data_IF_082975720348
#
_entry.id   IF_082975720348
#
_cell.length_a   1.000
_cell.length_b   1.000
_cell.length_c   1.000
_cell.angle_alpha   90.00
_cell.angle_beta   90.00
_cell.angle_gamma   90.00
#
_symmetry.space_group_name_H-M   'P 1'
#
loop_
_entity.id
_entity.type
_entity.pdbx_description
1 polymer ?
#
# COMPACT_ATOMS: atom_id res chain seq x y z
N UNK A 1 -21.86 13.60 9.06
CA UNK A 1 -20.34 14.07 9.22
C UNK A 1 -19.70 14.43 8.17
N UNK A 2 -19.57 15.73 7.84
CA UNK A 2 -19.36 16.58 6.55
C UNK A 2 -18.22 16.11 6.15
N UNK A 3 -17.94 15.96 4.86
CA UNK A 3 -16.94 15.51 3.89
C UNK A 3 -16.18 17.16 3.99
N UNK A 4 -14.67 16.67 4.50
CA UNK A 4 -13.60 17.38 4.06
C UNK A 4 -13.22 17.88 3.28
N UNK A 5 -13.91 18.20 2.31
CA UNK A 5 -13.32 18.83 1.25
C UNK A 5 -11.43 18.85 0.97
N UNK A 6 -11.60 17.90 0.28
CA UNK A 6 -10.26 17.76 0.19
C UNK A 6 -9.63 18.55 -1.29
N UNK A 7 -9.20 19.65 -1.04
CA UNK A 7 -9.09 20.93 -2.22
C UNK A 7 -8.05 20.75 -2.83
N UNK A 8 -7.28 19.73 -2.54
CA UNK A 8 -5.99 19.38 -3.42
C UNK A 8 -6.25 18.78 -4.49
N UNK A 9 -7.39 18.93 -5.39
CA UNK A 9 -7.87 17.92 -6.62
C UNK A 9 -6.97 16.85 -7.24
N UNK A 10 -6.90 16.41 -5.74
CA UNK A 10 -6.44 14.41 -5.96
C UNK A 10 -7.76 13.51 -5.76
N UNK A 11 -7.43 12.38 -6.36
CA UNK A 11 -8.83 11.81 -5.76
C UNK A 11 -8.66 11.12 -4.65
N UNK A 12 -7.36 10.61 -4.32
CA UNK A 12 -6.97 9.82 -3.33
C UNK A 12 -7.25 11.23 -1.89
N UNK A 13 -7.23 11.06 -0.69
CA UNK A 13 -7.46 11.64 0.26
C UNK A 13 -5.47 12.27 0.54
N UNK A 14 -5.38 13.47 0.23
CA UNK A 14 -4.19 14.22 0.08
C UNK A 14 -3.83 14.11 1.51
N UNK A 15 -2.88 13.89 2.01
CA UNK A 15 -1.78 14.33 3.17
C UNK A 15 -0.53 14.43 3.25
N UNK A 16 0.17 15.14 3.81
CA UNK A 16 1.35 15.41 4.18
C UNK A 16 2.24 15.10 5.15
N UNK A 17 1.89 13.70 5.30
CA UNK A 17 2.82 13.14 6.68
C UNK A 17 3.87 12.44 6.60
N UNK A 18 5.00 12.56 8.10
CA UNK A 18 5.80 11.50 8.31
C UNK A 18 4.86 9.88 8.25
N UNK A 19 5.81 9.34 7.38
CA UNK A 19 5.79 7.59 7.71
C UNK A 19 6.58 7.16 8.03
N UNK A 20 6.31 5.63 8.33
CA UNK A 20 7.41 4.93 9.31
C UNK A 20 8.23 4.30 8.25
N UNK A 21 9.46 3.85 8.47
CA UNK A 21 10.87 2.85 7.53
C UNK A 21 9.80 1.64 7.82
N UNK A 22 9.83 0.58 6.94
CA UNK A 22 9.30 -0.62 6.79
C UNK A 22 10.17 -1.58 6.80
N UNK A 23 11.25 -1.68 7.74
CA UNK A 23 12.22 -2.64 8.05
C UNK A 23 13.49 -2.75 6.88
N UNK A 24 13.74 -3.28 6.11
CA UNK A 24 14.92 -3.43 4.73
C UNK A 24 14.17 -2.58 4.05
N UNK A 25 12.89 -2.39 3.48
CA UNK A 25 12.78 -1.88 2.29
C UNK A 25 12.71 -0.99 2.40
N UNK A 26 13.10 0.06 0.73
CA UNK A 26 13.58 1.47 0.04
C UNK A 26 12.47 1.66 -0.68
N UNK A 27 11.75 2.63 -1.07
CA UNK A 27 11.02 2.90 -1.78
C UNK A 27 11.76 3.44 -2.63
N UNK A 28 11.10 3.65 -4.26
CA UNK A 28 12.48 4.27 -4.94
C UNK A 28 12.61 5.69 -5.32
N UNK A 29 14.34 5.77 -5.45
CA UNK A 29 14.59 7.20 -5.45
C UNK A 29 13.97 7.73 -6.61
N UNK A 30 13.15 8.68 -6.34
CA UNK A 30 12.71 10.12 -7.19
C UNK A 30 11.15 9.37 -7.46
N UNK A 31 11.01 8.40 -7.03
CA UNK A 31 9.24 7.27 -7.24
C UNK A 31 8.80 7.69 -6.06
N UNK A 32 7.58 6.50 -6.02
CA UNK A 32 6.79 6.00 -5.14
C UNK A 32 6.81 4.80 -4.81
N UNK A 33 5.61 4.64 -3.65
CA UNK A 33 6.04 3.43 -3.19
C UNK A 33 4.50 3.36 -3.33
N UNK A 34 3.49 2.19 -3.34
CA UNK A 34 2.06 2.07 -2.91
C UNK A 34 2.10 1.07 -1.67
N UNK A 35 2.01 1.35 -0.52
CA UNK A 35 1.45 0.38 0.51
C UNK A 35 0.35 -0.19 0.90
N UNK A 36 0.33 -1.64 1.05
CA UNK A 36 -0.87 -1.96 1.39
C UNK A 36 -0.43 -3.28 2.46
N UNK A 37 -1.13 -3.18 4.00
CA UNK A 37 -1.26 -3.86 4.76
C UNK A 37 -2.31 -5.46 4.23
N UNK A 38 -1.88 -6.55 4.30
CA UNK A 38 -2.95 -7.62 4.07
C UNK A 38 -2.63 -9.01 4.45
N UNK A 39 -2.98 -10.17 4.25
CA UNK A 39 -2.57 -11.24 4.37
C UNK A 39 -3.11 -12.16 3.67
N UNK A 40 -2.20 -13.82 3.45
CA UNK A 40 -3.06 -14.31 2.08
C UNK A 40 -4.03 -14.86 1.51
N UNK A 41 -4.53 -15.64 3.11
CA UNK A 41 -5.88 -16.08 3.86
C UNK A 41 -7.21 -15.16 3.63
N UNK A 42 -6.51 -14.10 3.52
CA UNK A 42 -7.67 -12.95 3.85
C UNK A 42 -9.27 -13.03 1.99
N UNK A 43 -10.23 -13.96 2.53
CA UNK A 43 -11.13 -13.64 1.61
C UNK A 43 -11.62 -13.27 1.46
N UNK A 44 -11.60 -11.38 1.93
CA UNK A 44 -12.41 -10.47 1.80
C UNK A 44 -11.97 -9.16 0.94
N UNK A 45 -11.14 -9.14 1.35
CA UNK A 45 -10.47 -7.67 0.78
C UNK A 45 -9.35 -7.69 -0.16
N UNK A 46 -8.65 -8.63 0.41
CA UNK A 46 -7.10 -8.65 -0.11
C UNK A 46 -7.57 -9.03 -1.76
N UNK A 47 -8.37 -9.77 -2.44
CA UNK A 47 -9.09 -10.33 -3.64
C UNK A 47 -9.08 -9.19 -4.59
N UNK A 48 -9.75 -8.16 -4.11
CA UNK A 48 -9.88 -7.08 -4.64
C UNK A 48 -9.14 -5.87 -5.42
N UNK A 49 -8.23 -6.15 -3.80
CA UNK A 49 -7.44 -4.96 -3.65
C UNK A 49 -5.77 -5.65 -4.58
N UNK A 50 -5.97 -7.03 -5.17
CA UNK A 50 -4.85 -7.54 -5.42
C UNK A 50 -4.86 -7.42 -6.89
N UNK A 51 -6.12 -7.40 -7.35
CA UNK A 51 -6.99 -6.97 -8.96
C UNK A 51 -7.00 -5.46 -9.46
N UNK A 52 -7.13 -4.60 -8.47
CA UNK A 52 -6.64 -3.22 -8.90
C UNK A 52 -5.12 -2.98 -9.15
N UNK A 53 -3.98 -3.33 -7.95
CA UNK A 53 -2.43 -2.95 -7.63
C UNK A 53 -1.92 -3.80 -9.16
N UNK A 54 -2.42 -4.99 -9.59
CA UNK A 54 -2.14 -5.64 -10.61
C UNK A 54 -2.54 -4.88 -11.82
N UNK A 55 -3.61 -4.19 -11.92
CA UNK A 55 -4.13 -3.56 -13.47
C UNK A 55 -3.49 -2.16 -13.26
N UNK A 56 -2.91 -1.33 -11.93
CA UNK A 56 -2.70 -0.30 -11.49
C UNK A 56 -0.70 -0.33 -12.37
N UNK A 57 -0.18 -1.84 -11.71
CA UNK A 57 1.20 -1.99 -12.29
C UNK A 57 1.47 -2.23 -13.92
N UNK A 58 0.20 -2.88 -14.65
CA UNK A 58 0.12 -2.92 -16.14
C UNK A 58 0.06 -1.21 -16.94
N UNK A 59 -1.00 -0.39 -15.96
CA UNK A 59 -0.87 0.67 -16.24
C UNK A 59 0.31 1.77 -16.06
N UNK A 60 1.20 1.93 -15.08
CA UNK A 60 1.96 2.64 -14.69
C UNK A 60 3.61 1.89 -15.23
N UNK A 61 3.52 0.67 -15.90
CA UNK A 61 4.56 0.00 -16.72
C UNK A 61 5.79 0.74 -17.03
N UNK A 62 7.48 1.15 -16.63
CA UNK A 62 8.03 2.14 -16.66
C UNK A 62 8.21 3.26 -16.18
N UNK A 63 6.58 3.55 -14.92
CA UNK A 63 6.96 4.77 -14.17
C UNK A 63 7.92 4.21 -13.21
N UNK A 64 8.11 5.06 -11.92
CA UNK A 64 8.92 4.37 -10.80
C UNK A 64 8.47 4.77 -9.76
N UNK A 65 7.12 3.34 -10.08
CA UNK A 65 6.37 3.06 -8.88
C UNK A 65 6.52 1.51 -8.26
N UNK A 66 6.77 1.26 -7.63
CA UNK A 66 6.72 -0.18 -6.62
C UNK A 66 5.11 -0.32 -5.87
N UNK A 67 4.61 -1.31 -5.62
CA UNK A 67 3.68 -2.14 -4.77
C UNK A 67 4.44 -2.66 -3.91
N UNK A 68 4.15 -2.65 -2.35
CA UNK A 68 4.80 -2.88 -1.39
C UNK A 68 3.57 -3.65 -0.52
N UNK A 69 3.55 -4.63 -0.80
CA UNK A 69 2.50 -5.99 0.21
C UNK A 69 3.40 -6.00 2.03
N UNK A 70 2.24 -5.48 2.93
CA UNK A 70 3.30 -6.25 4.59
C UNK A 70 2.00 -7.16 4.84
N UNK A 71 2.71 -7.81 5.27
CA UNK A 71 1.83 -9.08 5.29
C UNK A 71 1.31 -9.05 7.00
N UNK A 72 0.56 -9.03 7.36
CA UNK A 72 -0.45 -9.29 8.92
C UNK A 72 -0.39 -10.56 9.30
N UNK A 73 -0.24 -11.61 8.62
CA UNK A 73 -0.07 -13.04 9.16
C UNK A 73 1.27 -13.44 9.00
N UNK A 74 2.61 -12.96 9.70
CA UNK A 74 3.61 -13.62 9.68
C UNK A 74 3.97 -14.79 10.04
N UNK A 75 3.03 -15.50 10.90
CA UNK A 75 3.07 -16.61 11.17
C UNK A 75 2.64 -17.56 10.12
N UNK A 76 2.15 -17.48 9.34
CA UNK A 76 1.59 -18.20 8.25
C UNK A 76 2.00 -17.85 6.94
N UNK A 77 2.18 -16.63 6.42
CA UNK A 77 2.71 -16.37 5.00
C UNK A 77 4.71 -16.14 5.29
N UNK A 78 4.67 -17.52 4.80
CA UNK A 78 6.21 -17.66 4.90
C UNK A 78 6.98 -16.54 3.60
N UNK A 79 8.17 -16.56 4.12
CA UNK A 79 8.58 -15.60 3.10
C UNK A 79 8.69 -16.15 1.83
N UNK A 80 8.79 -17.31 1.52
CA UNK A 80 9.19 -17.58 0.10
C UNK A 80 7.70 -18.10 -0.20
N UNK A 81 6.34 -18.33 0.28
CA UNK A 81 5.29 -18.07 -0.53
C UNK A 81 5.05 -16.61 -0.64
N UNK A 82 5.48 -15.39 0.14
CA UNK A 82 5.25 -13.99 -0.30
C UNK A 82 5.96 -13.55 -1.51
N UNK A 83 7.42 -14.48 -1.85
CA UNK A 83 8.01 -14.09 -2.98
C UNK A 83 7.59 -14.48 -3.99
N UNK A 84 6.75 -15.90 -4.27
CA UNK A 84 6.19 -16.22 -5.39
C UNK A 84 4.79 -15.47 -5.45
N UNK A 85 4.22 -15.33 -4.60
CA UNK A 85 3.05 -13.92 -4.64
C UNK A 85 3.62 -12.84 -5.67
N UNK A 86 4.30 -12.32 -5.04
CA UNK A 86 4.60 -11.23 -5.77
C UNK A 86 5.32 -11.18 -7.07
N UNK A 87 6.14 -12.01 -7.33
CA UNK A 87 6.97 -12.45 -8.32
C UNK A 87 5.39 -13.04 -9.61
N UNK A 88 4.42 -13.11 -9.24
CA UNK A 88 3.22 -13.81 -10.10
C UNK A 88 2.56 -12.43 -10.46
N UNK A 89 2.23 -11.89 -9.55
CA UNK A 89 2.06 -10.17 -9.79
C UNK A 89 2.49 -8.96 -10.56
N UNK A 90 4.03 -9.36 -10.41
CA UNK A 90 5.12 -8.21 -11.74
C UNK A 90 5.89 -7.96 -10.93
N UNK A 91 7.20 -7.28 -11.55
CA UNK A 91 8.30 -6.96 -11.51
C UNK A 91 8.15 -5.33 -10.37
N UNK A 92 7.34 -4.88 -10.20
CA UNK A 92 7.38 -3.56 -9.61
C UNK A 92 7.05 -4.15 -8.19
N UNK A 93 5.95 -5.33 -7.74
CA UNK A 93 5.64 -5.82 -6.80
C UNK A 93 6.89 -6.52 -5.53
N UNK A 94 6.81 -5.95 -4.55
CA UNK A 94 7.62 -6.23 -3.17
C UNK A 94 6.68 -6.64 -2.25
N UNK A 95 7.06 -7.50 -1.00
CA UNK A 95 6.83 -8.05 0.07
C UNK A 95 7.63 -7.90 1.13
N UNK A 96 7.04 -7.41 2.30
CA UNK A 96 7.78 -7.40 4.01
C UNK A 96 7.11 -8.25 4.82
N UNK A 97 7.62 -8.69 5.26
CA UNK A 97 6.88 -9.97 6.67
C UNK A 97 7.70 -9.27 7.68
N UNK A 98 7.22 -8.51 8.45
CA UNK A 98 7.19 -8.35 10.06
C UNK A 98 7.86 -10.08 10.94
N UNK A 99 8.27 -9.28 11.97
CA UNK A 99 8.67 -10.45 12.69
C UNK A 99 7.61 -11.20 13.57
N UNK A 100 6.49 -10.84 13.64
CA UNK A 100 5.04 -11.08 14.50
C UNK A 100 4.04 -10.68 13.84
N UNK A 101 2.62 -11.00 14.53
CA UNK A 101 1.43 -9.72 13.67
C UNK A 101 1.74 -8.82 14.88
N UNK A 102 2.35 -8.79 16.32
CA UNK A 102 2.03 -8.01 16.83
C UNK A 102 3.34 -6.52 16.64
N UNK A 103 4.19 -7.00 15.33
CA UNK A 103 5.26 -5.36 14.62
C UNK A 103 4.28 -5.52 13.49
N UNK A 104 3.59 -6.56 12.63
CA UNK A 104 2.60 -6.21 11.82
C UNK A 104 1.85 -5.14 12.01
N UNK A 105 0.95 -5.44 13.30
CA UNK A 105 0.05 -4.60 13.83
C UNK A 105 0.55 -2.98 14.27
N UNK A 106 1.42 -3.24 15.07
CA UNK A 106 2.27 -1.73 15.64
C UNK A 106 2.49 -1.26 13.98
N UNK A 107 2.98 -1.67 13.30
CA UNK A 107 3.17 -1.16 11.48
C UNK A 107 2.19 -0.61 10.62
N UNK A 108 0.96 -1.15 10.38
CA UNK A 108 -0.10 -0.57 10.40
C UNK A 108 -0.32 0.33 11.18
N UNK A 109 -0.85 0.93 12.06
CA UNK A 109 -1.06 1.03 13.14
C UNK A 109 -0.15 2.82 12.87
N UNK A 110 0.77 3.11 12.90
CA UNK A 110 1.84 3.99 11.93
C UNK A 110 1.30 4.51 10.83
N UNK A 111 0.98 3.89 9.80
CA UNK A 111 -0.10 4.28 8.66
C UNK A 111 -1.86 4.97 8.83
N UNK A 112 -1.97 5.00 10.01
CA UNK A 112 -3.17 4.76 10.23
C UNK A 112 -4.53 3.43 9.93
N UNK A 113 -3.73 2.73 9.62
CA UNK A 113 -4.54 1.58 9.48
C UNK A 113 -4.76 0.65 10.78
N UNK A 114 -6.01 -0.52 10.81
CA UNK A 114 -6.19 -1.07 11.70
C UNK A 114 -5.71 -2.74 11.08
N UNK A 115 -5.37 -3.45 12.35
CA UNK A 115 -5.44 -4.60 12.06
C UNK A 115 -5.88 -5.35 14.06
N UNK A 116 -6.38 -6.17 13.77
CA UNK A 116 -6.86 -7.23 14.95
C UNK A 116 -7.22 -8.51 14.58
N UNK A 117 -7.06 -9.46 15.42
CA UNK A 117 -7.07 -11.00 15.85
C UNK A 117 -8.58 -10.91 15.79
N UNK A 118 -9.34 -12.24 15.10
CA UNK A 118 -10.71 -12.02 15.18
C UNK A 118 -11.02 -13.47 15.72
N UNK A 119 -11.68 -14.10 16.30
CA UNK A 119 -12.17 -15.58 16.64
C UNK A 119 -12.82 -16.10 15.46
N UNK A 120 -12.78 -15.56 14.16
CA UNK A 120 -12.95 -16.65 13.39
C UNK A 120 -11.96 -17.38 12.42
N UNK A 121 -12.50 -18.73 12.27
CA UNK A 121 -11.64 -19.79 11.95
C UNK A 121 -10.72 -19.81 10.64
N UNK A 122 -11.45 -18.91 9.38
CA UNK A 122 -11.14 -18.50 7.70
C UNK A 122 -10.72 -17.05 7.84
N UNK A 123 -10.68 -16.25 8.62
CA UNK A 123 -10.37 -14.51 8.62
C UNK A 123 -9.96 -14.42 9.90
N UNK A 124 -8.83 -15.04 9.87
CA UNK A 124 -7.69 -14.62 11.85
C UNK A 124 -7.82 -13.13 11.96
N UNK A 125 -7.63 -12.37 10.82
CA UNK A 125 -7.68 -10.70 11.33
C UNK A 125 -8.41 -10.02 10.18
N UNK A 126 -8.82 -9.06 10.72
CA UNK A 126 -9.72 -7.97 10.43
C UNK A 126 -9.00 -7.45 10.87
N UNK A 127 -8.81 -6.12 9.13
CA UNK A 127 -8.01 -5.28 9.05
C UNK A 127 -8.72 -3.95 7.77
N UNK A 128 -7.94 -2.88 7.92
CA UNK A 128 -8.39 -2.06 6.75
C UNK A 128 -7.71 -2.43 5.58
N UNK A 129 -8.20 -1.48 4.62
CA UNK A 129 -8.11 -1.89 3.25
C UNK A 129 -7.25 -1.04 2.52
N UNK A 130 -6.97 0.09 3.21
CA UNK A 130 -6.40 1.59 2.62
C UNK A 130 -4.98 0.96 1.87
N UNK A 131 -4.80 1.49 0.50
CA UNK A 131 -3.65 1.95 0.00
C UNK A 131 -2.97 3.68 0.64
N UNK A 132 -1.65 3.01 0.86
CA UNK A 132 -0.68 4.35 1.55
C UNK A 132 0.69 4.82 -0.08
N UNK A 133 0.04 5.53 -0.58
CA UNK A 133 1.16 6.29 -1.60
C UNK A 133 2.27 7.06 -0.50
N UNK A 134 3.36 6.63 -1.04
CA UNK A 134 4.69 7.28 0.18
C UNK A 134 6.25 7.35 -0.84
N UNK A 135 6.90 8.35 -0.46
CA UNK A 135 7.95 9.28 -1.06
C UNK A 135 9.39 8.26 -0.64
N UNK A 136 10.27 7.68 -1.25
CA UNK A 136 11.72 7.79 -1.22
C UNK A 136 11.92 7.68 0.96
N UNK A 137 12.07 9.24 1.02
CA UNK A 137 11.88 9.58 2.56
C UNK A 137 10.54 8.59 3.54
N UNK A 138 10.28 8.29 2.88
CA UNK A 138 8.07 7.55 4.12
C UNK A 138 7.30 8.79 3.92
N UNK A 139 7.61 9.75 3.33
CA UNK A 139 6.43 10.41 3.38
C UNK A 139 5.47 10.05 2.91
N UNK A 140 3.95 10.15 3.71
CA UNK A 140 3.07 9.62 2.73
C UNK A 140 2.18 10.62 2.15
N UNK A 141 1.66 10.76 1.28
CA UNK A 141 1.06 12.08 0.04
C UNK A 141 -0.24 11.49 -0.13
N UNK A 142 -0.75 10.38 -0.09
CA UNK A 142 -2.16 10.28 -0.67
C UNK A 142 -2.15 8.71 0.29
N UNK A 143 -4.12 8.96 0.11
CA UNK A 143 -4.27 7.51 1.41
C UNK A 143 -5.73 7.43 0.56
N UNK A 144 -6.11 6.12 -0.36
CA UNK A 144 -7.49 5.23 -0.41
C UNK A 144 -8.00 4.54 0.37
N UNK A 145 -9.03 5.15 1.03
CA UNK A 145 -9.50 4.65 1.94
C UNK A 145 -10.38 2.88 1.52
N UNK A 146 -10.75 2.81 0.42
CA UNK A 146 -11.60 2.01 0.02
C UNK A 146 -10.93 1.00 -0.74
N UNK A 147 -11.41 -0.01 -1.15
CA UNK A 147 -11.12 -0.65 -2.93
C UNK A 147 -11.92 -0.46 -3.47
N UNK A 148 -13.01 -0.33 -3.73
CA UNK A 148 -13.74 0.40 -5.01
C UNK A 148 -13.26 1.69 -5.36
N UNK A 149 -12.29 1.70 -5.92
CA UNK A 149 -10.87 2.25 -6.42
C UNK A 149 -11.52 2.54 -8.27
N UNK A 150 -11.62 3.90 -8.44
CA UNK A 150 -11.32 4.14 -10.11
C UNK A 150 -10.27 4.48 -10.49
N UNK A 151 -9.54 3.39 -10.83
CA UNK A 151 -8.29 2.95 -11.57
C UNK A 151 -7.40 3.91 -11.93
N UNK A 152 -8.38 4.54 -13.05
CA UNK A 152 -7.94 5.91 -13.89
C UNK A 152 -7.41 6.92 -13.29
N UNK A 153 -8.13 7.43 -12.09
CA UNK A 153 -8.13 8.38 -11.53
C UNK A 153 -6.84 8.55 -10.74
N UNK A 154 -6.31 7.33 -9.86
CA UNK A 154 -5.72 6.77 -9.19
C UNK A 154 -4.78 6.85 -10.23
N UNK A 155 -4.31 6.52 -11.73
CA UNK A 155 -2.94 6.56 -12.04
C UNK A 155 -3.14 8.32 -12.64
N UNK A 156 -3.86 8.96 -12.91
CA UNK A 156 -3.59 10.15 -12.35
C UNK A 156 -2.99 11.22 -11.31
N UNK A 157 -2.95 11.08 -10.35
CA UNK A 157 -3.01 11.16 -9.04
C UNK A 157 -1.21 11.04 -8.85
N UNK A 158 -0.90 9.63 -9.07
CA UNK A 158 0.20 8.60 -9.06
C UNK A 158 1.19 9.56 -10.10
N UNK A 159 0.63 9.54 -11.24
CA UNK A 159 1.95 10.67 -12.41
C UNK A 159 1.54 11.77 -12.14
N UNK A 160 0.93 12.52 -11.37
CA UNK A 160 0.83 13.71 -11.02
C UNK A 160 2.09 13.99 -9.50
N UNK A 161 1.90 13.43 -9.04
CA UNK A 161 2.77 12.89 -8.14
C UNK A 161 4.20 13.09 -8.38
N UNK A 162 4.70 11.96 -9.64
CA UNK A 162 5.90 11.99 -10.04
C UNK A 162 6.37 12.85 -10.48
N UNK A 163 5.54 13.84 -10.99
CA UNK A 163 5.78 15.12 -11.66
C UNK A 163 6.13 16.17 -10.77
N UNK A 164 5.07 16.34 -10.06
CA UNK A 164 5.45 17.39 -9.43
C UNK A 164 6.68 17.38 -8.03
N UNK A 165 7.54 16.11 -7.80
CA UNK A 165 8.53 16.12 -7.49
C UNK A 165 10.05 16.77 -8.24
N UNK A 166 9.82 16.40 -9.41
CA UNK A 166 10.84 16.88 -10.17
C UNK A 166 11.39 18.38 -10.20
N UNK A 167 10.24 19.14 -9.91
CA UNK A 167 10.31 20.27 -9.65
C UNK A 167 10.69 21.07 -8.14
N UNK A 168 10.85 20.37 -7.26
CA UNK A 168 11.40 20.69 -5.92
C UNK A 168 12.38 20.11 -5.98
N UNK A 169 13.12 19.55 -6.81
CA UNK A 169 14.55 19.72 -7.19
C UNK A 169 15.67 20.45 -7.67
N UNK A 170 15.34 21.15 -8.09
CA UNK A 170 16.12 22.61 -8.97
C UNK A 170 15.89 24.09 -7.85
#
# INVERSE_FOLDING_TARGET
>A
MPYLLDNSGFYGMAIDESGTAIGDYRPPEDGLAIVFFGYQKCGTVCPVQSVNLMELGERLKGEKVEFLFVTLDPETDTEDALRHMVKSMGEAFRAYRPESFNAAQKLASAYNGFAAKSHGLENPITHSAALHVVTADFRRRLVYTTPDLNLERVEQDLRRLLNNKSESST
#
